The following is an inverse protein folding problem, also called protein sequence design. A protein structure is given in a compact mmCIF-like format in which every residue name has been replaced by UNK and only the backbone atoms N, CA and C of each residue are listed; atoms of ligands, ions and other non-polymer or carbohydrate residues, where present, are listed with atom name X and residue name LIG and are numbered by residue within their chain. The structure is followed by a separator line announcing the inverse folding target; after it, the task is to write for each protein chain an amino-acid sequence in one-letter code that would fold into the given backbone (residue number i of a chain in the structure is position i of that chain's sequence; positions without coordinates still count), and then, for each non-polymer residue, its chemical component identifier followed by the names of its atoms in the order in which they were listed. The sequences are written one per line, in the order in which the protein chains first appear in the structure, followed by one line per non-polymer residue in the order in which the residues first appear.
data_IF_745496457292
#
_entry.id   IF_745496457292
#
_cell.length_a   1.000
_cell.length_b   1.000
_cell.length_c   1.000
_cell.angle_alpha   90.00
_cell.angle_beta   90.00
_cell.angle_gamma   90.00
#
_symmetry.space_group_name_H-M   'P 1'
#
loop_
_entity.id
_entity.type
_entity.pdbx_description
1 polymer ?
#
# COMPACT_ATOMS: atom_id res chain seq x y z
N UNK A 1 -24.66 3.50 -15.52
CA UNK A 1 -24.54 4.35 -14.40
C UNK A 1 -23.60 3.78 -13.78
N UNK A 2 -22.62 4.18 -13.19
CA UNK A 2 -21.19 3.37 -12.53
C UNK A 2 -21.82 3.84 -10.83
N UNK A 3 -21.54 2.18 -9.75
CA UNK A 3 -22.38 2.81 -8.35
C UNK A 3 -21.38 2.98 -7.52
N UNK A 4 -21.36 2.66 -6.89
CA UNK A 4 -20.36 2.37 -5.16
C UNK A 4 -20.10 1.12 -5.57
N UNK A 5 -20.83 0.20 -5.74
CA UNK A 5 -20.85 -1.42 -5.38
C UNK A 5 -19.92 -1.85 -6.92
N UNK A 6 -19.82 -1.18 -7.59
CA UNK A 6 -18.79 -1.21 -8.55
C UNK A 6 -17.77 -0.49 -8.52
N UNK A 7 -18.19 0.24 -7.95
CA UNK A 7 -16.57 0.69 -7.53
C UNK A 7 -15.46 0.23 -6.56
N UNK A 8 -16.10 -0.13 -5.37
CA UNK A 8 -16.09 -1.39 -4.24
C UNK A 8 -15.61 -2.47 -4.90
N UNK A 9 -16.16 -2.74 -6.02
CA UNK A 9 -15.52 -4.73 -6.62
C UNK A 9 -14.08 -4.06 -6.99
N UNK A 10 -13.78 -3.22 -7.52
CA UNK A 10 -12.90 -2.58 -8.42
C UNK A 10 -11.69 -2.33 -7.69
N UNK A 11 -11.82 -1.71 -6.59
CA UNK A 11 -11.11 -1.24 -5.32
C UNK A 11 -10.54 -3.30 -4.46
N UNK A 12 -11.19 -3.40 -4.56
CA UNK A 12 -11.09 -4.87 -4.06
C UNK A 12 -10.24 -5.58 -4.94
N UNK A 13 -10.46 -6.09 -5.94
CA UNK A 13 -9.73 -6.33 -7.04
C UNK A 13 -8.42 -5.91 -7.19
N UNK A 14 -8.13 -4.59 -7.08
CA UNK A 14 -6.50 -4.03 -7.18
C UNK A 14 -5.76 -4.17 -5.42
N UNK A 15 -6.91 -4.33 -4.64
CA UNK A 15 -6.28 -4.80 -2.99
C UNK A 15 -5.69 -5.98 -3.16
N UNK A 16 -6.54 -7.06 -3.72
CA UNK A 16 -5.69 -8.26 -4.16
C UNK A 16 -4.46 -8.37 -5.05
N UNK A 17 -4.71 -7.55 -6.31
CA UNK A 17 -3.59 -7.60 -6.87
C UNK A 17 -2.16 -7.13 -6.30
N UNK A 18 -2.39 -6.22 -5.61
CA UNK A 18 -1.32 -5.22 -4.66
C UNK A 18 -1.03 -6.27 -3.82
N UNK A 19 -1.35 -6.84 -2.82
CA UNK A 19 -1.22 -8.15 -1.55
C UNK A 19 -0.43 -9.00 -2.71
N UNK A 20 -1.06 -9.66 -3.61
CA UNK A 20 0.00 -10.71 -4.40
C UNK A 20 1.34 -9.94 -4.77
N UNK A 21 1.50 -8.97 -5.31
CA UNK A 21 2.47 -8.25 -5.84
C UNK A 21 3.78 -8.17 -4.59
N UNK A 22 2.96 -7.51 -3.34
CA UNK A 22 3.67 -7.76 -2.37
C UNK A 22 4.53 -8.69 -1.79
N UNK A 23 4.00 -9.93 -2.32
CA UNK A 23 4.48 -11.40 -1.94
C UNK A 23 5.96 -11.56 -3.21
N UNK A 24 5.29 -11.35 -3.73
CA UNK A 24 6.60 -11.17 -5.15
C UNK A 24 7.31 -10.61 -5.28
N UNK A 25 7.28 -9.21 -5.18
CA UNK A 25 8.09 -8.49 -4.00
C UNK A 25 9.12 -8.86 -3.27
N UNK A 26 8.51 -9.39 -2.04
CA UNK A 26 9.16 -9.86 -0.92
C UNK A 26 10.39 -11.28 -1.04
N UNK A 27 9.41 -12.05 -2.47
CA UNK A 27 10.08 -12.98 -3.07
C UNK A 27 10.92 -12.87 -4.18
N UNK A 28 11.36 -12.45 -4.31
CA UNK A 28 12.48 -12.08 -5.72
C UNK A 28 13.68 -12.76 -5.48
N UNK A 29 13.89 -13.38 -6.10
CA UNK A 29 15.40 -14.54 -6.21
C UNK A 29 16.53 -13.76 -6.02
N UNK A 30 16.55 -12.44 -6.64
CA UNK A 30 17.68 -11.86 -6.85
C UNK A 30 17.46 -10.42 -5.92
N UNK A 31 17.83 -10.12 -4.90
CA UNK A 31 17.44 -8.51 -4.37
C UNK A 31 18.10 -7.65 -4.97
N UNK A 32 17.12 -6.39 -4.95
CA UNK A 32 17.07 -5.17 -6.33
C UNK A 32 17.29 -4.50 -5.06
N UNK A 33 18.21 -3.50 -4.80
CA UNK A 33 18.79 -2.60 -4.11
C UNK A 33 17.25 -1.58 -3.19
N UNK A 34 16.62 -1.35 -3.77
CA UNK A 34 15.35 -0.55 -3.17
C UNK A 34 14.02 -1.56 -2.61
N UNK A 35 14.44 -3.26 -3.15
CA UNK A 35 13.33 -3.64 -2.81
C UNK A 35 12.39 -3.71 -1.82
N UNK A 36 12.83 -3.20 -0.63
CA UNK A 36 12.01 -2.84 0.79
C UNK A 36 11.21 -2.03 0.48
N UNK A 37 11.96 -0.55 0.51
CA UNK A 37 11.31 0.28 -0.41
C UNK A 37 10.26 0.42 -1.64
N UNK A 38 10.04 -0.52 -1.83
CA UNK A 38 9.37 -1.59 -3.37
C UNK A 38 8.26 -2.28 -2.86
N UNK A 39 8.42 -2.71 -1.70
CA UNK A 39 7.71 -3.61 -0.65
C UNK A 39 6.96 -2.74 0.14
N UNK A 40 7.64 -2.01 1.11
CA UNK A 40 6.65 -0.85 1.44
C UNK A 40 5.74 -0.06 1.00
N UNK A 41 6.17 0.96 -0.40
CA UNK A 41 5.06 1.17 -0.67
C UNK A 41 4.13 0.70 -1.47
N UNK A 42 4.40 -0.58 -2.11
CA UNK A 42 3.68 -1.50 -2.09
C UNK A 42 2.00 -1.69 -0.71
N UNK A 43 2.52 -2.28 0.00
CA UNK A 43 2.24 -2.24 1.35
C UNK A 43 1.17 -1.12 1.69
N UNK A 44 1.91 -0.03 1.14
CA UNK A 44 1.35 1.38 1.41
C UNK A 44 0.08 1.67 0.68
N UNK A 45 0.22 1.23 -0.19
CA UNK A 45 -1.13 1.12 -1.47
C UNK A 45 -2.35 0.20 -1.24
N UNK A 46 -1.63 -0.81 -0.33
CA UNK A 46 -2.60 -1.58 -0.44
C UNK A 46 -4.02 -1.28 1.35
N UNK A 47 -3.69 -0.72 2.17
CA UNK A 47 -3.58 0.29 3.10
C UNK A 47 -4.73 1.39 2.30
N UNK A 48 -3.65 2.25 1.36
CA UNK A 48 -4.92 3.49 0.38
C UNK A 48 -5.81 2.33 0.49
N UNK A 49 -6.15 1.49 -0.62
CA UNK A 49 -6.98 0.57 -0.94
C UNK A 49 -8.32 -0.12 -0.33
N UNK A 50 -7.46 -0.61 1.20
CA UNK A 50 -9.14 -0.48 2.33
C UNK A 50 -9.32 0.79 2.77
N UNK A 51 -8.40 1.91 2.68
CA UNK A 51 -9.12 2.91 3.47
C UNK A 51 -10.16 3.34 2.46
N UNK A 52 -9.81 3.48 0.97
CA UNK A 52 -10.78 3.85 0.26
C UNK A 52 -12.18 3.00 -0.20
N UNK A 53 -12.22 1.80 0.47
CA UNK A 53 -13.36 0.69 0.46
C UNK A 53 -13.87 0.94 1.69
N UNK A 54 -13.26 1.10 2.85
CA UNK A 54 -14.22 1.48 3.94
C UNK A 54 -14.83 3.16 3.71
N UNK A 55 -14.20 3.77 3.51
CA UNK A 55 -14.95 5.18 3.13
C UNK A 55 -15.98 5.14 2.19
N UNK A 56 -16.31 4.48 1.33
CA UNK A 56 -17.05 4.03 0.29
C UNK A 56 -18.25 3.18 0.84
N UNK A 57 -18.07 2.42 2.18
CA UNK A 57 -18.47 1.73 2.43
C UNK A 57 -19.49 2.27 4.01
N UNK A 58 -18.60 3.77 4.21
CA UNK A 58 -19.42 4.55 5.60
C UNK A 58 -18.65 3.91 6.73
N UNK A 59 -17.43 3.10 6.45
CA UNK A 59 -16.89 3.14 7.72
C UNK A 59 -15.66 3.98 7.91
N UNK A 60 -15.96 4.76 8.65
CA UNK A 60 -14.75 6.08 8.80
C UNK A 60 -13.50 5.48 9.56
N UNK A 61 -13.87 5.16 11.21
CA UNK A 61 -12.82 4.39 11.79
C UNK A 61 -11.74 3.19 11.24
N UNK A 62 -12.50 2.61 10.57
CA UNK A 62 -11.52 1.35 9.84
C UNK A 62 -10.86 2.35 8.36
N UNK A 63 -11.39 3.49 7.82
CA UNK A 63 -10.70 4.15 6.84
C UNK A 63 -9.38 4.82 7.22
N UNK A 64 -10.08 5.38 8.40
CA UNK A 64 -8.64 6.68 9.25
C UNK A 64 -7.54 5.50 9.65
N UNK A 65 -8.15 4.20 10.10
CA UNK A 65 -6.94 3.28 10.47
C UNK A 65 -6.28 2.99 9.48
N UNK A 66 -6.69 2.70 7.93
CA UNK A 66 -5.68 2.19 6.80
C UNK A 66 -4.95 3.35 6.54
N UNK A 67 -5.63 4.61 6.64
CA UNK A 67 -4.50 6.01 6.21
C UNK A 67 -3.24 6.03 6.97
N UNK A 68 -3.80 5.77 8.22
CA UNK A 68 -2.31 5.97 9.18
C UNK A 68 -1.90 4.93 9.56
N UNK A 69 -1.94 3.70 8.86
CA UNK A 69 -0.82 2.61 8.27
C UNK A 69 -0.22 2.62 7.08
N UNK A 70 -0.93 3.34 6.42
CA UNK A 70 -0.61 4.03 4.71
C UNK A 70 1.33 4.75 5.34
N UNK A 71 0.33 5.84 6.08
CA UNK A 71 1.86 6.68 5.89
C UNK A 71 2.62 6.22 7.41
N UNK A 72 2.80 5.73 8.10
CA UNK A 72 3.68 5.08 8.69
C UNK A 72 4.83 4.11 7.73
N UNK A 73 4.14 3.49 6.57
CA UNK A 73 4.86 2.71 5.73
C UNK A 73 5.72 3.43 4.38
N UNK A 74 4.63 4.89 4.37
CA UNK A 74 5.76 5.59 3.28
C UNK A 74 6.59 6.62 4.38
N UNK A 75 6.48 7.04 5.56
CA UNK A 75 7.48 7.35 6.85
C UNK A 75 8.73 6.13 6.87
N UNK A 76 8.53 5.50 7.16
CA UNK A 76 9.65 3.82 7.19
C UNK A 76 10.40 3.72 5.29
N UNK A 77 9.73 4.00 4.28
CA UNK A 77 10.44 4.01 3.06
C UNK A 77 11.10 5.05 2.96
N UNK A 78 10.47 6.25 3.63
CA UNK A 78 11.52 7.56 3.04
C UNK A 78 13.02 7.73 3.91
N UNK A 79 12.33 7.13 5.06
CA UNK A 79 13.60 6.97 6.47
C UNK A 79 14.51 6.06 5.53
N UNK A 80 14.17 5.04 4.45
CA UNK A 80 15.18 3.96 4.11
C UNK A 80 15.93 4.87 2.68
N UNK A 81 15.09 5.50 2.07
CA UNK A 81 15.74 6.62 1.29
C UNK A 81 16.77 7.48 1.08
N UNK A 82 16.78 7.94 2.86
CA UNK A 82 17.16 9.31 2.88
C UNK A 82 18.49 8.57 3.65
N UNK A 83 18.30 8.14 4.41
CA UNK A 83 19.28 7.12 4.83
C UNK A 83 20.66 6.43 3.67
N UNK A 84 19.98 6.35 3.19
CA UNK A 84 20.88 5.39 1.38
C UNK A 84 21.03 6.30 0.57
N UNK A 85 21.04 7.67 0.88
CA UNK A 85 21.31 9.21 0.36
C UNK A 85 22.72 9.80 0.80
N UNK A 86 22.08 9.98 2.05
CA UNK A 86 23.45 10.70 3.16
C UNK A 86 24.59 10.26 3.25
N UNK A 87 24.91 8.81 2.55
CA UNK A 87 25.92 7.83 3.01
C UNK A 87 26.84 8.08 1.71
N UNK A 88 26.62 9.38 1.07
CA UNK A 88 27.63 10.29 -0.21
C UNK A 88 28.10 11.35 0.59
#
# INVERSE_FOLDING_TARGET
MNTSAEAVQLLQEALAKTKAATGVINDLIVAHDYQDVAGLVTQSTAALLESAVALLQSNDEDALDAMERADDLLDTAWSIIDRETDEE
#
